data_IF_621848330329
#
_entry.id   IF_621848330329
#
_cell.length_a   1.000
_cell.length_b   1.000
_cell.length_c   1.000
_cell.angle_alpha   90.00
_cell.angle_beta   90.00
_cell.angle_gamma   90.00
#
_symmetry.space_group_name_H-M   'P 1'
#
loop_
_entity.id
_entity.type
_entity.pdbx_description
1 polymer ?
#
# COMPACT_ATOMS: atom_id res chain seq x y z
N UNK A 1 11.84 -12.97 -8.18
CA UNK A 1 10.98 -12.28 -7.09
C UNK A 1 11.86 -11.11 -6.66
N UNK A 2 13.45 -11.17 -6.60
CA UNK A 2 14.25 -10.44 -6.31
C UNK A 2 14.67 -9.78 -7.49
N UNK A 3 14.39 -9.95 -8.64
CA UNK A 3 14.94 -9.63 -9.99
C UNK A 3 13.17 -8.79 -10.54
N UNK A 4 11.93 -8.66 -9.91
CA UNK A 4 11.10 -7.65 -9.75
C UNK A 4 11.03 -6.51 -8.79
N UNK A 5 11.80 -7.11 -7.25
CA UNK A 5 12.22 -5.63 -6.79
C UNK A 5 13.58 -4.56 -7.40
N UNK A 6 14.45 -5.67 -8.06
CA UNK A 6 15.42 -4.53 -7.95
C UNK A 6 15.24 -4.08 -9.48
N UNK A 7 14.04 -3.86 -10.60
CA UNK A 7 13.71 -3.44 -11.70
C UNK A 7 13.76 -1.66 -11.61
N UNK A 8 14.84 -1.43 -12.38
CA UNK A 8 15.00 0.00 -12.08
C UNK A 8 15.92 0.34 -11.24
N UNK A 9 16.66 -0.25 -10.53
CA UNK A 9 17.36 0.29 -9.55
C UNK A 9 18.80 0.09 -9.74
N UNK A 10 19.65 1.14 -9.48
CA UNK A 10 20.79 0.64 -9.53
C UNK A 10 21.88 0.09 -8.32
N UNK A 11 22.67 -0.78 -9.09
CA UNK A 11 23.38 -1.51 -8.41
C UNK A 11 23.83 -1.81 -6.83
N UNK A 12 23.54 -0.84 -6.53
CA UNK A 12 24.02 -0.58 -4.60
C UNK A 12 22.86 -0.64 -3.70
N UNK A 13 21.62 -1.00 -4.36
CA UNK A 13 20.29 -1.53 -3.10
C UNK A 13 20.07 -2.80 -3.11
N UNK A 14 20.99 -3.59 -3.31
CA UNK A 14 20.73 -5.16 -2.20
C UNK A 14 20.17 -4.76 -1.27
N UNK A 15 21.10 -4.36 -0.20
CA UNK A 15 20.54 -4.60 1.13
C UNK A 15 19.14 -3.71 1.52
N UNK A 16 18.99 -3.00 0.29
CA UNK A 16 16.88 -2.56 -0.09
C UNK A 16 16.48 -3.43 0.06
N UNK A 17 16.86 -4.39 -1.01
CA UNK A 17 15.62 -5.57 -1.63
C UNK A 17 15.86 -6.56 -0.43
N UNK A 18 16.57 -6.63 0.55
CA UNK A 18 16.90 -7.60 1.00
C UNK A 18 15.97 -7.08 2.28
N UNK A 19 16.22 -5.92 2.80
CA UNK A 19 15.22 -5.16 3.74
C UNK A 19 13.70 -5.45 3.79
N UNK A 20 13.38 -5.14 2.12
CA UNK A 20 12.08 -5.26 1.79
C UNK A 20 11.53 -6.26 1.51
N UNK A 21 12.06 -7.61 1.00
CA UNK A 21 11.60 -8.59 1.37
C UNK A 21 11.43 -9.33 2.49
N UNK A 22 12.40 -8.88 4.06
CA UNK A 22 12.27 -9.13 4.95
C UNK A 22 10.83 -8.39 6.06
N UNK A 23 10.50 -6.86 5.22
CA UNK A 23 9.64 -6.66 6.05
C UNK A 23 8.42 -6.96 5.64
N UNK A 24 8.29 -7.44 4.14
CA UNK A 24 7.20 -8.06 3.48
C UNK A 24 7.12 -9.48 3.72
N UNK A 25 8.17 -10.35 4.86
CA UNK A 25 7.68 -11.38 4.82
C UNK A 25 8.11 -12.23 3.46
N UNK A 26 8.47 -12.10 2.85
CA UNK A 26 8.76 -12.62 1.49
C UNK A 26 10.05 -13.00 1.11
N UNK A 27 10.92 -13.32 2.15
CA UNK A 27 12.50 -13.72 1.98
C UNK A 27 12.56 -15.43 1.35
N UNK A 28 11.43 -15.95 2.29
CA UNK A 28 11.56 -17.54 1.61
C UNK A 28 11.16 -17.81 0.05
N UNK A 29 10.61 -17.00 -0.74
CA UNK A 29 10.11 -16.86 -1.64
C UNK A 29 11.27 -16.28 -2.65
N UNK A 30 12.32 -15.69 -2.25
CA UNK A 30 13.02 -14.57 -3.26
C UNK A 30 13.44 -15.58 -4.01
N UNK A 31 13.60 -16.91 -4.68
CA UNK A 31 13.78 -17.55 -6.11
C UNK A 31 12.46 -17.70 -6.38
N UNK A 32 11.51 -17.69 -6.10
CA UNK A 32 10.32 -18.00 -6.70
C UNK A 32 9.75 -17.44 -7.63
N UNK A 33 9.59 -17.95 -8.91
CA UNK A 33 8.88 -16.98 -10.19
C UNK A 33 7.59 -16.10 -9.48
N UNK A 34 7.22 -14.86 -9.68
CA UNK A 34 6.04 -13.89 -9.53
C UNK A 34 5.12 -14.60 -9.72
N UNK A 35 4.86 -15.07 -10.83
CA UNK A 35 3.80 -16.05 -11.74
C UNK A 35 3.06 -17.15 -10.23
N UNK A 36 4.39 -18.00 -9.66
CA UNK A 36 3.72 -18.70 -8.51
C UNK A 36 3.48 -18.26 -7.23
N UNK A 37 3.28 -16.71 -7.29
CA UNK A 37 2.68 -16.43 -5.90
C UNK A 37 1.39 -16.59 -5.27
N UNK A 38 1.17 -16.38 -4.48
CA UNK A 38 -0.82 -16.10 -3.91
C UNK A 38 -1.39 -14.73 -4.16
N UNK A 39 -2.16 -14.11 -4.67
CA UNK A 39 -2.79 -13.00 -4.66
C UNK A 39 -1.94 -12.32 -3.82
N UNK A 40 -2.27 -11.95 -2.44
CA UNK A 40 -1.57 -11.34 -1.33
C UNK A 40 -0.06 -11.36 -1.68
N UNK A 41 0.97 -12.03 -1.68
CA UNK A 41 2.26 -12.74 -1.88
C UNK A 41 2.63 -11.26 -3.31
N UNK A 42 1.63 -11.51 -4.14
CA UNK A 42 1.88 -10.70 -5.48
C UNK A 42 1.46 -9.37 -4.76
N UNK A 43 0.60 -8.87 -4.19
CA UNK A 43 0.37 -7.38 -3.77
C UNK A 43 1.53 -6.71 -3.13
N UNK A 44 2.09 -7.62 -2.24
CA UNK A 44 3.19 -7.32 -1.39
C UNK A 44 4.51 -6.72 -1.79
N UNK A 45 5.03 -7.79 -3.25
CA UNK A 45 6.00 -7.68 -4.13
C UNK A 45 5.74 -6.28 -4.87
N UNK A 46 4.83 -6.02 -5.15
CA UNK A 46 4.36 -4.76 -5.67
C UNK A 46 4.86 -3.55 -4.71
N UNK A 47 4.23 -3.85 -3.34
CA UNK A 47 4.71 -2.49 -2.64
C UNK A 47 6.15 -2.42 -2.58
N UNK A 48 6.78 -3.92 -1.99
CA UNK A 48 8.17 -3.79 -1.86
C UNK A 48 9.04 -3.62 -3.00
N UNK A 49 8.51 -3.21 -4.27
CA UNK A 49 9.37 -2.41 -5.64
C UNK A 49 8.88 -1.07 -5.30
N UNK A 50 7.83 -0.40 -4.93
CA UNK A 50 7.06 0.85 -4.92
C UNK A 50 8.59 1.51 -3.69
N UNK A 51 8.64 0.73 -2.62
CA UNK A 51 9.79 1.36 -1.66
C UNK A 51 11.56 1.29 -2.06
N UNK A 52 11.48 0.34 -2.78
CA UNK A 52 13.01 0.21 -3.62
C UNK A 52 13.50 1.19 -3.88
N UNK A 53 12.35 1.56 -5.11
CA UNK A 53 12.56 3.11 -6.14
C UNK A 53 12.85 4.19 -5.56
N UNK A 54 12.65 4.19 -4.05
CA UNK A 54 12.41 5.38 -3.42
C UNK A 54 11.61 6.63 -4.43
N UNK A 55 10.64 6.68 -4.46
CA UNK A 55 9.82 7.60 -5.04
C UNK A 55 9.34 8.25 -3.96
N UNK A 56 8.93 10.30 -4.65
CA UNK A 56 8.61 10.62 -3.38
C UNK A 56 7.19 10.65 -3.06
N UNK A 57 6.49 10.21 -4.22
CA UNK A 57 4.92 10.04 -4.39
C UNK A 57 4.81 8.34 -5.07
N UNK A 58 3.88 8.12 -4.23
CA UNK A 58 3.87 6.58 -4.43
C UNK A 58 2.09 6.33 -4.55
N UNK A 59 1.50 5.91 -5.33
CA UNK A 59 0.27 5.68 -5.67
C UNK A 59 -0.04 4.29 -5.82
N UNK A 60 -1.09 3.47 -4.72
CA UNK A 60 -1.79 2.35 -4.73
C UNK A 60 -3.42 1.80 -5.18
N UNK A 61 -3.26 1.71 -5.89
CA UNK A 61 -5.11 1.23 -6.19
C UNK A 61 -5.52 -0.05 -5.58
N UNK A 62 -6.32 -0.15 -5.46
CA UNK A 62 -7.13 -1.46 -4.29
C UNK A 62 -5.97 -2.32 -3.80
N UNK A 63 -4.91 -1.71 -3.06
CA UNK A 63 -3.90 -2.21 -2.51
C UNK A 63 -4.21 -3.59 -1.30
N UNK A 64 -5.50 -3.99 -0.74
CA UNK A 64 -5.68 -4.90 0.00
C UNK A 64 -6.78 -5.61 -0.58
N UNK A 65 -7.16 -5.87 -1.73
CA UNK A 65 -8.10 -6.70 -2.65
C UNK A 65 -7.75 -8.06 -2.78
N UNK A 66 -8.93 -8.51 -2.25
CA UNK A 66 -8.69 -10.32 -1.85
C UNK A 66 -7.51 -10.51 -0.62
N UNK A 67 -7.07 -9.41 -0.01
CA UNK A 67 -6.33 -10.11 0.91
C UNK A 67 -7.40 -10.77 2.64
N UNK A 68 -6.63 -11.61 3.38
CA UNK A 68 -7.67 -11.56 4.45
C UNK A 68 -6.74 -10.47 5.44
N UNK A 69 -7.62 -10.43 6.42
CA UNK A 69 -7.01 -9.09 7.64
C UNK A 69 -6.10 -9.02 8.31
N UNK A 70 -5.17 -10.00 8.22
CA UNK A 70 -3.80 -10.15 8.47
C UNK A 70 -2.48 -9.32 7.44
N UNK A 71 -2.64 -10.17 6.38
CA UNK A 71 -2.02 -9.25 5.56
C UNK A 71 -2.46 -7.70 4.98
N UNK A 72 -3.95 -7.87 5.28
CA UNK A 72 -4.22 -6.24 5.49
C UNK A 72 -3.71 -5.36 6.11
N UNK A 73 -3.63 -5.85 7.61
CA UNK A 73 -2.70 -4.76 8.79
C UNK A 73 -1.26 -5.03 8.67
N UNK A 74 -0.66 -6.15 7.94
CA UNK A 74 0.77 -6.03 7.16
C UNK A 74 0.90 -5.15 6.35
N UNK A 75 -0.18 -4.90 4.94
CA UNK A 75 0.04 -3.95 3.98
C UNK A 75 -0.31 -2.16 5.07
N UNK A 76 -0.99 -2.26 5.47
CA UNK A 76 -1.33 -0.99 6.12
C UNK A 76 -0.10 -0.98 7.44
N UNK A 77 0.44 -1.70 7.69
CA UNK A 77 1.86 -0.94 8.23
C UNK A 77 2.90 -0.37 7.06
N UNK A 78 3.27 -1.10 6.29
CA UNK A 78 4.06 -0.57 5.66
C UNK A 78 3.93 0.58 4.77
N UNK A 79 2.10 0.90 4.49
CA UNK A 79 2.31 2.35 4.00
C UNK A 79 2.30 3.38 4.92
N UNK A 80 2.03 2.58 6.29
CA UNK A 80 2.38 3.78 7.49
C UNK A 80 3.81 4.30 7.41
N UNK A 81 4.86 3.30 6.87
CA UNK A 81 6.03 2.92 7.15
C UNK A 81 6.47 4.36 6.20
N UNK A 82 5.72 4.14 4.87
CA UNK A 82 6.33 4.60 3.89
C UNK A 82 5.87 6.53 4.31
N UNK A 83 5.37 6.71 4.78
CA UNK A 83 4.45 8.21 5.24
C UNK A 83 5.11 8.26 6.28
N UNK A 84 5.89 7.95 6.87
CA UNK A 84 6.77 8.28 8.50
C UNK A 84 8.14 8.67 7.41
N UNK A 85 8.49 8.19 7.09
CA UNK A 85 9.45 8.33 6.07
C UNK A 85 9.55 9.27 4.94
N UNK A 86 8.98 10.12 5.27
CA UNK A 86 8.49 11.21 4.29
C UNK A 86 7.86 11.47 2.64
N UNK A 87 7.45 10.20 2.64
CA UNK A 87 6.70 9.42 1.07
C UNK A 87 5.33 10.12 1.03
N UNK A 88 4.48 10.56 -0.01
CA UNK A 88 3.61 11.08 0.01
C UNK A 88 2.71 9.59 -0.56
N UNK A 89 1.78 9.14 0.07
CA UNK A 89 1.03 7.54 -0.22
C UNK A 89 -0.50 8.24 -0.57
N UNK A 90 -0.46 8.03 -2.18
CA UNK A 90 -1.85 8.27 -2.16
C UNK A 90 -2.57 6.46 -2.04
N UNK A 91 -4.06 6.41 -1.76
CA UNK A 91 -4.53 5.09 -2.16
C UNK A 91 -6.07 5.24 -2.41
N UNK A 92 -5.98 4.66 -3.24
CA UNK A 92 -7.48 4.39 -3.70
C UNK A 92 -8.26 3.02 -3.00
N UNK A 93 -9.34 3.22 -2.56
CA UNK A 93 -9.31 1.75 -1.78
C UNK A 93 -11.44 1.76 -1.47
N UNK A 94 -11.98 0.64 -1.29
CA UNK A 94 -13.17 0.78 -0.54
C UNK A 94 -13.39 -0.17 0.32
N UNK A 95 -12.42 -0.99 0.64
CA UNK A 95 -12.22 -1.10 2.20
C UNK A 95 -12.10 0.25 3.31
N UNK A 96 -13.16 -0.05 3.86
CA UNK A 96 -13.32 1.03 5.34
C UNK A 96 -12.36 1.21 6.18
N UNK A 97 -12.13 -0.52 6.66
CA UNK A 97 -11.09 -0.48 8.09
C UNK A 97 -9.84 0.13 7.48
N UNK A 98 -9.38 -0.43 6.27
CA UNK A 98 -8.05 -0.23 5.52
C UNK A 98 -7.80 0.86 5.89
N UNK A 99 -8.88 1.96 5.01
CA UNK A 99 -8.82 3.38 4.86
C UNK A 99 -8.66 3.96 6.68
N UNK A 100 -9.97 3.17 7.53
CA UNK A 100 -9.57 4.05 8.86
C UNK A 100 -8.07 3.63 9.60
N UNK A 101 -7.74 2.61 9.17
CA UNK A 101 -6.26 2.27 9.65
C UNK A 101 -5.28 3.02 9.79
N UNK A 102 -4.77 3.15 7.67
CA UNK A 102 -4.02 3.61 7.26
C UNK A 102 -4.08 5.21 6.51
N UNK A 103 -5.14 5.91 6.46
CA UNK A 103 -4.92 7.38 5.91
C UNK A 103 -5.51 8.07 7.02
N UNK A 104 -4.63 9.08 6.65
CA UNK A 104 -5.03 10.55 7.81
C UNK A 104 -5.60 11.39 7.55
N UNK A 105 -6.04 11.15 5.68
CA UNK A 105 -6.97 12.72 4.63
C UNK A 105 -7.53 11.50 3.66
N UNK A 106 -8.81 12.11 3.63
CA UNK A 106 -9.65 11.46 2.26
C UNK A 106 -10.03 12.65 1.37
N UNK A 107 -9.35 12.08 -0.20
CA UNK A 107 -9.91 13.38 -1.12
C UNK A 107 -11.26 12.78 -1.73
N UNK A 108 -12.39 13.21 -1.96
CA UNK A 108 -13.70 12.67 -2.39
C UNK A 108 -13.95 13.17 -3.52
N UNK A 109 -14.06 12.83 -4.48
CA UNK A 109 -14.64 13.10 -5.82
C UNK A 109 -16.27 12.85 -5.83
N UNK A 110 -17.00 14.21 -6.58
CA UNK A 110 -18.22 13.75 -6.51
C UNK A 110 -18.38 13.76 -8.41
N UNK A 111 -19.89 13.09 -8.92
CA UNK A 111 -20.17 13.33 -10.01
C UNK A 111 -19.90 14.37 -10.78
N UNK A 112 -19.06 15.46 -10.76
CA UNK A 112 -19.24 16.47 -11.10
C UNK A 112 -17.78 17.05 -11.51
N UNK A 113 -16.61 16.19 -10.77
CA UNK A 113 -15.27 15.83 -10.41
C UNK A 113 -14.76 17.42 -9.63
N UNK A 114 -16.00 18.08 -8.71
CA UNK A 114 -15.20 18.51 -7.53
C UNK A 114 -14.60 17.54 -6.86
N UNK A 115 -13.02 18.80 -6.22
CA UNK A 115 -12.59 17.46 -5.05
C UNK A 115 -12.77 18.09 -4.18
N UNK A 116 -13.31 17.84 -2.69
CA UNK A 116 -12.75 17.86 -1.87
C UNK A 116 -12.12 17.08 -0.82
N UNK A 117 -11.35 17.60 0.46
CA UNK A 117 -9.93 17.01 1.08
C UNK A 117 -10.40 17.29 2.66
N UNK A 118 -10.41 16.01 3.10
CA UNK A 118 -11.34 16.10 4.50
C UNK A 118 -10.02 14.95 5.44
N UNK A 119 -9.80 15.80 6.91
CA UNK A 119 -9.22 15.26 7.27
C UNK A 119 -10.09 13.85 8.10
N UNK A 120 -9.68 12.61 8.14
CA UNK A 120 -9.98 12.01 9.14
C UNK A 120 -10.15 11.91 10.67
N UNK A 121 -11.85 13.05 10.86
CA UNK A 121 -12.23 12.78 12.20
C UNK A 121 -12.96 11.85 12.95
N UNK A 122 -13.89 11.56 13.80
CA UNK A 122 -14.68 10.83 14.13
C UNK A 122 -15.75 11.08 13.57
N UNK A 123 -16.16 12.48 13.10
CA UNK A 123 -17.26 12.58 12.12
C UNK A 123 -17.17 12.60 11.08
N UNK A 124 -15.92 12.42 10.32
CA UNK A 124 -16.14 12.57 9.10
C UNK A 124 -15.97 10.90 8.94
N UNK A 125 -15.70 9.65 9.54
CA UNK A 125 -15.50 8.56 9.47
C UNK A 125 -17.24 7.93 9.97
N UNK A 126 -17.81 8.71 10.74
CA UNK A 126 -19.57 8.22 10.74
C UNK A 126 -20.17 8.81 9.17
N UNK A 127 -19.86 9.80 8.76
CA UNK A 127 -20.22 10.19 7.25
C UNK A 127 -19.99 9.33 6.20
N UNK A 128 -18.87 9.09 6.34
CA UNK A 128 -18.25 8.30 5.61
C UNK A 128 -18.58 7.10 5.40
N UNK A 129 -18.70 6.04 6.81
CA UNK A 129 -19.48 4.76 6.81
C UNK A 129 -20.94 4.74 6.35
N UNK A 130 -21.59 5.88 6.78
CA UNK A 130 -23.11 5.83 6.33
C UNK A 130 -23.46 5.87 4.70
N UNK A 131 -22.66 7.02 4.11
CA UNK A 131 -22.48 7.37 2.71
C UNK A 131 -22.00 6.13 2.05
N UNK A 132 -21.50 5.35 1.75
CA UNK A 132 -20.06 4.23 0.92
C UNK A 132 -20.02 3.24 1.63
N UNK A 133 -20.25 2.96 2.82
CA UNK A 133 -19.74 1.60 3.20
C UNK A 133 -21.03 0.97 4.19
N UNK A 134 -22.08 0.68 3.48
CA UNK A 134 -23.56 0.11 4.70
C UNK A 134 -23.37 -1.70 4.47
#
# INVERSE_FOLDING_TARGET
MEEELSLGIREDCKEKVDAALEALELSEYQEQHPAALSGGQKQRVTIGAAIVKDSPVIYFDEPTSGLDYDSMVRVSRLIEQLSASGVIVFVVSHDFEFIVRTCTEVVQLDDQGAVQNHRLTPQMLKALSEQYFH
#
